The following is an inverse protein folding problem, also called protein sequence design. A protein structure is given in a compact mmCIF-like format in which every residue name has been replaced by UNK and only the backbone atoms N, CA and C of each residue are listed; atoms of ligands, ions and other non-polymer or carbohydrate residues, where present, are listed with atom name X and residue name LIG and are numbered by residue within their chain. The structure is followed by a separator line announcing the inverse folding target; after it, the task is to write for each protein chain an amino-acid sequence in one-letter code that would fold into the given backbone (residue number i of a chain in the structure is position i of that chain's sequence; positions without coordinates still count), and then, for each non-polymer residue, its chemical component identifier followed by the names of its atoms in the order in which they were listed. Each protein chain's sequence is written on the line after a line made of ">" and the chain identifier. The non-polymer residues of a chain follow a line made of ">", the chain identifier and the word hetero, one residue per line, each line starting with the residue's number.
data_IF_710016960348
#
_entry.id   IF_710016960348
#
_cell.length_a   1.000
_cell.length_b   1.000
_cell.length_c   1.000
_cell.angle_alpha   90.00
_cell.angle_beta   90.00
_cell.angle_gamma   90.00
#
_symmetry.space_group_name_H-M   'P 1'
#
loop_
_entity.id
_entity.type
_entity.pdbx_description
1 polymer ?
#
# COMPACT_ATOMS: atom_id res chain seq x y z
N UNK A 1 15.99 18.07 0.09
CA UNK A 1 14.96 17.28 -0.34
C UNK A 1 15.48 15.70 -1.15
N UNK A 2 14.75 15.14 0.18
CA UNK A 2 14.76 13.25 -0.73
C UNK A 2 13.68 12.66 -1.96
N UNK A 3 14.47 13.30 -2.81
CA UNK A 3 13.39 12.61 -3.95
C UNK A 3 13.15 11.05 -4.12
N UNK A 4 12.11 11.29 -3.56
CA UNK A 4 11.49 9.61 -2.99
C UNK A 4 11.21 8.92 -4.78
N UNK A 5 11.81 9.68 -6.11
CA UNK A 5 11.04 8.95 -6.92
C UNK A 5 11.30 7.56 -7.54
N UNK A 6 12.44 6.93 -6.95
CA UNK A 6 12.96 5.58 -7.46
C UNK A 6 12.17 4.31 -6.19
N UNK A 7 11.53 4.80 -5.26
CA UNK A 7 10.62 4.43 -4.49
C UNK A 7 9.54 3.19 -5.24
N UNK A 8 9.29 1.94 -5.72
CA UNK A 8 8.62 1.76 -6.31
C UNK A 8 7.47 1.47 -5.02
N UNK A 9 7.45 1.57 -3.80
CA UNK A 9 6.89 0.89 -2.43
C UNK A 9 5.78 1.99 -1.93
N UNK A 10 4.82 1.83 -1.88
CA UNK A 10 3.50 3.05 -1.52
C UNK A 10 2.76 2.21 -0.25
N UNK A 11 2.70 2.71 0.47
CA UNK A 11 1.77 2.77 2.01
C UNK A 11 -0.04 3.28 1.98
N UNK A 12 -0.61 2.57 2.24
CA UNK A 12 -1.46 2.53 1.89
C UNK A 12 -2.38 2.75 3.47
N UNK A 13 -3.20 3.63 3.94
CA UNK A 13 -3.79 3.58 5.49
C UNK A 13 -5.62 3.77 5.24
N UNK A 14 -6.10 3.15 6.37
CA UNK A 14 -7.83 3.44 6.57
C UNK A 14 -8.19 2.32 5.42
N UNK A 15 -7.47 1.29 5.56
CA UNK A 15 -7.99 -0.25 4.82
C UNK A 15 -9.41 -0.67 5.82
N UNK A 16 -10.17 -1.30 5.08
CA UNK A 16 -11.34 -1.93 6.19
C UNK A 16 -10.81 -3.61 6.75
N UNK A 17 -11.33 -3.77 8.31
CA UNK A 17 -11.34 -4.69 8.53
C UNK A 17 -11.45 -6.44 7.80
N UNK A 18 -12.06 -6.03 7.16
CA UNK A 18 -11.98 -7.20 5.95
C UNK A 18 -11.19 -7.42 4.75
N UNK A 19 -10.50 -6.31 4.76
CA UNK A 19 -9.15 -6.43 3.52
C UNK A 19 -8.59 -7.48 3.89
N UNK A 20 -8.29 -8.10 1.99
CA UNK A 20 -7.07 -9.52 2.41
C UNK A 20 -5.90 -8.64 1.45
N UNK A 21 -5.21 -9.14 1.34
CA UNK A 21 -3.89 -8.91 0.68
C UNK A 21 -3.87 -8.89 -1.01
N UNK A 22 -5.14 -9.98 -0.75
CA UNK A 22 -4.97 -10.75 -2.73
C UNK A 22 -6.09 -9.42 -2.96
N UNK A 23 -6.71 -8.52 -2.16
CA UNK A 23 -8.33 -7.82 -3.00
C UNK A 23 -7.22 -6.55 -2.81
N UNK A 24 -6.52 -6.06 -2.21
CA UNK A 24 -5.53 -4.92 -2.33
C UNK A 24 -4.68 -5.57 -3.92
N UNK A 25 -4.29 -6.42 -3.75
CA UNK A 25 -3.43 -6.48 -5.07
C UNK A 25 -4.49 -6.45 -6.21
N UNK A 26 -5.21 -7.19 -6.43
CA UNK A 26 -6.24 -7.06 -7.63
C UNK A 26 -6.87 -5.29 -7.49
N UNK A 27 -7.07 -4.83 -6.54
CA UNK A 27 -7.18 -3.33 -7.02
C UNK A 27 -5.87 -2.51 -7.77
N UNK A 28 -5.07 -2.61 -6.87
CA UNK A 28 -3.25 -2.12 -7.20
C UNK A 28 -3.36 -2.36 -8.78
N UNK A 29 -3.57 -3.28 -9.15
CA UNK A 29 -2.56 -4.21 -10.23
C UNK A 29 -3.30 -3.48 -11.40
N UNK A 30 -4.41 -2.66 -11.11
CA UNK A 30 -5.22 -2.11 -12.53
C UNK A 30 -4.35 -0.57 -12.72
N UNK A 31 -3.73 -0.28 -11.73
CA UNK A 31 -3.10 1.18 -12.07
C UNK A 31 -1.39 0.78 -12.51
N UNK A 32 -0.74 -0.59 -12.57
CA UNK A 32 0.33 -0.92 -12.19
C UNK A 32 0.80 -2.64 -12.12
N UNK A 33 1.76 -2.68 -12.35
CA UNK A 33 1.83 -4.50 -12.39
C UNK A 33 2.73 -4.14 -10.14
N UNK A 34 2.23 -5.27 -9.70
CA UNK A 34 2.27 -5.58 -8.76
C UNK A 34 3.67 -6.65 -8.71
N UNK A 35 4.72 -5.92 -8.23
CA UNK A 35 6.22 -6.90 -7.78
C UNK A 35 5.63 -7.99 -7.09
N UNK A 36 6.31 -9.51 -7.75
CA UNK A 36 5.94 -10.75 -7.05
C UNK A 36 7.21 -11.37 -6.43
N UNK A 37 7.00 -12.07 -5.33
CA UNK A 37 7.62 -12.56 -4.88
C UNK A 37 8.21 -14.11 -5.21
N UNK A 38 9.37 -13.71 -6.09
CA UNK A 38 10.14 -15.19 -6.43
C UNK A 38 10.19 -15.94 -5.39
N UNK A 39 10.28 -16.06 -4.39
CA UNK A 39 10.43 -16.90 -3.34
C UNK A 39 8.99 -18.08 -3.13
N UNK A 40 8.10 -17.20 -2.92
CA UNK A 40 6.63 -17.78 -2.45
C UNK A 40 5.53 -17.89 -3.40
N UNK A 41 6.29 -16.86 -5.28
CA UNK A 41 5.13 -16.63 -5.85
C UNK A 41 3.96 -15.41 -5.84
N UNK A 42 3.78 -15.07 -4.64
CA UNK A 42 3.05 -14.28 -3.79
C UNK A 42 3.08 -12.85 -4.48
N UNK A 43 2.53 -12.00 -4.52
CA UNK A 43 2.32 -10.43 -4.92
C UNK A 43 2.95 -9.93 -3.24
N UNK A 44 3.96 -8.58 -3.07
CA UNK A 44 4.61 -8.52 -2.46
C UNK A 44 3.42 -7.07 -1.57
N UNK A 45 2.77 -7.81 -0.90
CA UNK A 45 1.59 -6.70 -0.32
C UNK A 45 1.84 -7.23 1.41
N UNK A 46 2.27 -6.04 2.20
CA UNK A 46 2.11 -6.48 3.84
C UNK A 46 1.03 -5.58 4.37
N UNK A 47 -0.07 -6.73 4.73
CA UNK A 47 -0.95 -6.02 5.77
C UNK A 47 -0.74 -5.79 7.12
N UNK A 48 -0.51 -4.71 7.69
CA UNK A 48 -0.75 -4.68 9.46
C UNK A 48 -1.52 -4.69 10.12
N UNK A 49 -1.32 -5.69 10.79
CA UNK A 49 -2.41 -5.94 11.93
C UNK A 49 -1.97 -5.65 13.49
N UNK A 50 -2.71 -4.73 14.22
CA UNK A 50 -2.68 -4.26 15.62
C UNK A 50 -2.39 -5.64 16.29
N UNK A 51 -0.94 -5.60 16.88
CA UNK A 51 -0.93 -6.31 17.87
C UNK A 51 -1.76 -6.53 19.25
N UNK A 52 -2.09 -5.46 19.80
CA UNK A 52 -2.44 -5.77 20.81
C UNK A 52 -3.87 -6.05 21.03
N UNK A 53 -5.19 -5.81 19.64
CA UNK A 53 -5.91 -6.01 19.50
C UNK A 53 -6.41 -7.38 18.61
N UNK A 54 -5.36 -7.48 18.14
CA UNK A 54 -5.52 -9.15 17.06
C UNK A 54 -5.78 -8.38 15.97
N UNK A 55 -6.27 -7.00 15.60
CA UNK A 55 -6.62 -6.68 14.24
C UNK A 55 -6.56 -6.15 13.33
N UNK A 56 -6.92 -6.19 12.37
CA UNK A 56 -6.07 -5.18 11.21
C UNK A 56 -6.38 -3.75 11.29
N UNK A 57 -5.34 -2.94 11.36
CA UNK A 57 -4.89 -1.49 11.56
C UNK A 57 -5.86 -0.75 10.08
N UNK A 58 -5.77 -1.64 9.23
CA UNK A 58 -6.27 -0.82 7.81
C UNK A 58 -4.93 -0.22 7.84
N UNK A 59 -4.02 -0.61 7.64
CA UNK A 59 -2.69 -0.49 6.97
C UNK A 59 -1.84 -1.29 5.98
N UNK A 60 -1.34 -0.92 5.14
CA UNK A 60 -1.25 -1.96 4.06
C UNK A 60 0.61 -1.45 3.35
N UNK A 61 1.19 -1.89 3.13
CA UNK A 61 2.70 -1.69 2.24
C UNK A 61 2.34 -2.68 0.78
N UNK A 62 1.72 -1.91 -0.23
CA UNK A 62 2.17 -2.55 -1.71
C UNK A 62 3.56 -2.17 -2.41
N UNK A 63 3.96 -3.05 -2.95
CA UNK A 63 5.41 -2.70 -4.07
C UNK A 63 4.83 -3.07 -5.68
N UNK A 64 5.29 -2.18 -5.96
CA UNK A 64 5.24 -2.00 -7.93
C UNK A 64 6.34 -2.21 -8.30
N UNK A 65 6.14 -2.93 -9.22
CA UNK A 65 7.37 -3.29 -10.46
C UNK A 65 8.30 -2.08 -10.67
N UNK A 66 7.72 -1.31 -10.98
CA UNK A 66 8.28 0.22 -11.26
C UNK A 66 7.89 1.15 -10.39
N UNK A 67 8.70 2.28 -10.49
CA UNK A 67 8.85 3.47 -9.60
C UNK A 67 7.41 4.32 -9.96
N UNK A 68 7.36 4.87 -11.65
CA UNK A 68 5.88 5.53 -12.14
C UNK A 68 4.73 4.85 -12.04
N UNK A 69 4.16 3.60 -11.80
CA UNK A 69 3.31 2.87 -11.45
C UNK A 69 2.60 3.49 -9.85
N UNK A 70 4.03 3.12 -8.60
CA UNK A 70 3.67 3.37 -7.29
C UNK A 70 3.32 4.93 -7.25
N UNK A 71 3.35 5.83 -8.06
CA UNK A 71 3.44 7.46 -8.04
C UNK A 71 2.58 8.01 -8.25
N UNK A 72 1.83 6.53 -9.62
CA UNK A 72 0.17 7.24 -10.15
C UNK A 72 -0.37 6.38 -9.12
N UNK A 73 -0.36 5.30 -8.34
CA UNK A 73 -1.17 4.43 -7.42
C UNK A 73 -1.66 5.88 -6.31
N UNK A 74 -0.45 6.23 -5.63
CA UNK A 74 -0.63 7.91 -5.00
C UNK A 74 -1.65 8.86 -5.33
N UNK A 75 -1.22 8.99 -6.53
CA UNK A 75 -1.95 10.88 -7.20
C UNK A 75 -3.00 9.82 -7.36
N UNK A 76 -3.87 8.66 -7.82
CA UNK A 76 -4.90 8.31 -8.03
C UNK A 76 -5.87 7.83 -6.68
N UNK A 77 -5.28 7.93 -5.68
CA UNK A 77 -5.53 7.37 -4.67
C UNK A 77 -5.90 8.19 -3.52
N UNK A 78 -4.51 9.74 -3.50
CA UNK A 78 -5.03 10.45 -2.32
C UNK A 78 -5.69 11.20 -2.62
N UNK A 79 -7.04 11.30 -1.28
CA UNK A 79 -8.26 12.31 -1.55
C UNK A 79 -9.36 11.51 -2.25
N UNK A 80 -8.94 10.23 -2.28
CA UNK A 80 -10.07 9.35 -3.23
C UNK A 80 -10.85 8.12 -1.83
N UNK A 81 -12.03 8.24 -1.94
CA UNK A 81 -12.80 7.13 -1.03
C UNK A 81 -12.92 5.71 -2.13
N UNK A 82 -12.38 4.99 -1.72
CA UNK A 82 -12.38 3.59 -2.35
C UNK A 82 -13.44 2.82 -1.93
N UNK A 83 -14.30 2.06 -2.78
CA UNK A 83 -14.94 1.33 -2.18
C UNK A 83 -15.03 0.12 -0.96
N UNK A 84 -13.67 -0.43 -1.02
CA UNK A 84 -13.52 -0.66 0.04
C UNK A 84 -13.35 -0.44 1.61
N UNK A 85 -13.88 0.77 1.71
CA UNK A 85 -13.92 1.09 2.56
C UNK A 85 -12.24 2.30 3.53
N UNK A 86 -12.21 2.63 2.17
CA UNK A 86 -10.79 3.23 2.56
C UNK A 86 -10.74 4.72 2.46
N UNK A 87 -10.54 5.01 3.91
CA UNK A 87 -10.06 6.39 4.60
C UNK A 87 -8.98 7.10 4.11
N UNK A 88 -9.17 8.14 2.88
CA UNK A 88 -8.28 9.81 3.14
C UNK A 88 -7.34 9.84 3.05
N UNK A 89 -6.51 8.71 3.45
CA UNK A 89 -4.49 9.35 3.69
C UNK A 89 -4.03 8.07 2.66
N UNK A 90 -2.95 8.44 1.86
CA UNK A 90 -2.01 7.81 1.42
C UNK A 90 -1.07 8.59 1.60
N UNK A 91 0.09 8.06 1.95
CA UNK A 91 1.53 8.96 2.42
C UNK A 91 2.90 7.65 1.53
N UNK A 92 3.34 8.49 1.15
CA UNK A 92 4.50 8.04 0.78
C UNK A 92 5.32 7.49 2.57
N UNK A 93 5.82 6.49 2.38
CA UNK A 93 6.75 5.71 3.79
C UNK A 93 7.53 6.87 4.09
N UNK A 94 7.08 7.81 5.16
CA UNK A 94 8.17 8.74 5.79
C UNK A 94 8.28 7.84 7.06
N UNK A 95 9.41 7.33 7.43
CA UNK A 95 10.10 6.68 8.62
C UNK A 95 10.22 7.83 9.32
N UNK A 96 9.35 8.60 9.95
CA UNK A 96 9.35 9.50 11.39
C UNK A 96 10.41 8.29 12.29
N UNK A 97 11.72 8.31 12.18
CA UNK A 97 12.70 8.07 13.09
C UNK A 97 12.72 9.50 14.19
N UNK A 98 11.96 9.79 15.07
CA UNK A 98 12.37 10.12 16.45
C UNK A 98 13.64 10.20 16.87
N UNK A 99 14.46 11.31 16.80
CA UNK A 99 15.19 11.64 18.03
C UNK A 99 15.56 13.08 17.37
#
# INVERSE_FOLDING_TARGET
>A
ESDNSDNNTIFVQGLGEDVSPEQVADYFKQIGVIKTNKKTGKLMINLYTDKDTGKPKGEATVSFDDPPSAKAAIDWFDGKVIPLGLANHLNHEHRNVSS
#
